data_IF_342091780724
#
_entry.id   IF_342091780724
#
_cell.length_a   1.000
_cell.length_b   1.000
_cell.length_c   1.000
_cell.angle_alpha   90.00
_cell.angle_beta   90.00
_cell.angle_gamma   90.00
#
_symmetry.space_group_name_H-M   'P 1'
#
loop_
_entity.id
_entity.type
_entity.pdbx_description
1 polymer ?
#
# COMPACT_ATOMS: atom_id res chain seq x y z
N UNK A 1 12.69 35.12 48.86
CA UNK A 1 13.70 34.30 49.33
C UNK A 1 12.90 33.70 50.43
N UNK A 2 13.05 32.24 50.53
CA UNK A 2 13.02 31.37 51.42
C UNK A 2 14.10 29.52 50.49
N UNK A 3 14.78 29.19 51.73
CA UNK A 3 15.84 28.16 51.50
C UNK A 3 15.42 27.16 50.62
N UNK A 4 15.95 26.61 50.33
CA UNK A 4 16.12 25.13 49.76
C UNK A 4 17.21 24.37 50.11
N UNK A 5 16.98 23.93 51.16
CA UNK A 5 17.81 23.28 51.88
C UNK A 5 17.41 21.86 52.21
N UNK A 6 18.59 20.70 52.00
CA UNK A 6 19.07 19.55 52.50
C UNK A 6 17.65 18.37 52.03
N UNK A 7 17.73 17.56 51.10
CA UNK A 7 17.36 16.23 51.02
C UNK A 7 18.66 15.09 51.81
N UNK A 8 18.35 14.68 52.33
CA UNK A 8 19.56 13.83 52.65
C UNK A 8 19.62 12.80 52.10
N UNK A 9 20.75 11.96 51.27
CA UNK A 9 20.81 10.66 50.40
C UNK A 9 21.14 9.97 51.35
N UNK A 10 19.97 9.08 52.01
CA UNK A 10 20.53 7.86 53.18
C UNK A 10 19.12 7.32 53.20
N UNK A 11 18.79 6.57 51.89
CA UNK A 11 18.14 5.27 52.23
C UNK A 11 18.26 4.55 51.04
N UNK A 12 19.15 3.85 51.04
CA UNK A 12 19.05 2.83 49.74
C UNK A 12 19.05 1.83 50.53
N UNK A 13 17.58 0.88 50.96
CA UNK A 13 17.88 -0.34 51.13
C UNK A 13 18.07 -1.71 50.24
N UNK A 14 19.37 -2.27 50.95
CA UNK A 14 19.59 -3.41 50.07
C UNK A 14 18.85 -4.39 50.27
N UNK A 15 17.85 -5.16 49.09
CA UNK A 15 16.75 -6.22 49.22
C UNK A 15 17.96 -7.34 49.53
N UNK A 16 18.32 -7.97 50.77
CA UNK A 16 19.34 -9.18 50.89
C UNK A 16 19.14 -9.99 50.23
N UNK A 17 20.11 -10.62 49.10
CA UNK A 17 19.65 -11.60 48.25
C UNK A 17 19.26 -13.21 48.89
N UNK A 18 18.56 -13.30 48.35
CA UNK A 18 17.87 -15.09 49.21
C UNK A 18 18.75 -15.90 48.47
N UNK A 19 19.25 -16.81 49.29
CA UNK A 19 19.97 -18.18 48.81
C UNK A 19 18.86 -19.02 48.24
N UNK A 20 19.43 -19.24 47.11
CA UNK A 20 18.76 -20.40 46.69
C UNK A 20 18.52 -21.60 47.04
N UNK A 21 17.07 -21.67 47.29
CA UNK A 21 15.83 -23.39 48.28
C UNK A 21 16.85 -24.13 47.04
N UNK A 22 17.72 -24.94 48.06
CA UNK A 22 17.85 -26.41 47.14
C UNK A 22 16.09 -27.35 46.69
N UNK A 23 16.04 -26.99 45.75
CA UNK A 23 14.68 -28.01 45.36
C UNK A 23 15.46 -29.63 45.30
N UNK A 24 14.24 -30.25 46.23
CA UNK A 24 14.62 -31.41 46.20
C UNK A 24 14.85 -32.62 44.65
N UNK A 25 15.72 -33.03 44.91
CA UNK A 25 16.16 -34.51 43.67
C UNK A 25 14.59 -35.11 43.38
N UNK A 26 13.90 -35.35 44.14
CA UNK A 26 13.10 -36.26 43.57
C UNK A 26 11.80 -35.11 42.54
N UNK A 27 11.75 -34.15 42.57
CA UNK A 27 10.65 -33.07 41.19
C UNK A 27 12.20 -33.35 40.21
N UNK A 28 13.08 -32.95 40.08
CA UNK A 28 13.74 -32.95 38.98
C UNK A 28 13.91 -34.51 38.05
N UNK A 29 13.70 -35.59 38.88
CA UNK A 29 13.90 -37.13 38.56
C UNK A 29 12.35 -37.44 37.77
N UNK A 30 11.22 -36.78 37.96
CA UNK A 30 9.99 -36.60 37.72
C UNK A 30 10.02 -35.63 36.46
N UNK A 31 10.07 -34.59 36.81
CA UNK A 31 10.51 -33.61 35.39
C UNK A 31 11.11 -34.57 34.12
N UNK A 32 12.01 -35.28 34.33
CA UNK A 32 12.90 -35.75 33.57
C UNK A 32 12.30 -37.16 32.98
N UNK A 33 11.28 -38.00 33.61
CA UNK A 33 10.38 -39.07 33.57
C UNK A 33 9.33 -38.51 32.61
N UNK A 34 8.15 -37.32 32.75
CA UNK A 34 7.48 -36.96 32.23
C UNK A 34 8.31 -35.91 30.56
N UNK A 35 9.26 -35.54 30.50
CA UNK A 35 9.96 -35.10 29.23
C UNK A 35 9.79 -35.84 28.41
N UNK A 36 11.02 -37.57 28.78
CA UNK A 36 11.10 -38.76 28.41
C UNK A 36 9.42 -39.37 27.40
N UNK A 37 8.27 -39.37 28.44
CA UNK A 37 7.43 -40.48 27.91
C UNK A 37 6.66 -38.98 26.97
N UNK A 38 6.96 -38.04 27.05
CA UNK A 38 6.54 -36.87 26.02
C UNK A 38 7.07 -37.07 24.54
N UNK A 39 8.46 -37.44 24.53
CA UNK A 39 9.28 -37.15 23.83
C UNK A 39 8.63 -39.10 22.82
N UNK A 40 8.93 -39.80 23.63
CA UNK A 40 8.31 -41.12 23.33
C UNK A 40 7.02 -41.00 22.98
N UNK A 41 6.47 -40.59 22.50
CA UNK A 41 4.62 -39.77 22.38
C UNK A 41 5.04 -39.54 20.56
N UNK A 42 5.70 -38.79 20.54
CA UNK A 42 6.08 -37.79 19.41
C UNK A 42 6.82 -38.49 18.57
N UNK A 43 7.57 -39.39 18.64
CA UNK A 43 8.45 -40.47 18.10
C UNK A 43 7.40 -41.67 17.74
N UNK A 44 6.22 -41.73 18.70
CA UNK A 44 5.02 -43.14 18.46
C UNK A 44 4.43 -42.40 16.91
N UNK A 45 3.90 -41.14 17.27
CA UNK A 45 2.80 -40.52 16.38
C UNK A 45 3.44 -39.96 14.77
N UNK A 46 5.00 -39.94 14.92
CA UNK A 46 5.35 -39.76 13.90
C UNK A 46 5.71 -40.91 13.19
N UNK A 47 6.08 -42.21 13.81
CA UNK A 47 6.46 -43.18 13.06
C UNK A 47 4.76 -43.50 12.24
N UNK A 48 3.67 -43.72 13.29
CA UNK A 48 2.59 -43.83 12.62
C UNK A 48 2.31 -42.80 11.53
N UNK A 49 2.30 -41.41 11.55
CA UNK A 49 2.18 -40.75 10.32
C UNK A 49 2.95 -40.81 9.40
N UNK A 50 4.55 -41.53 9.49
CA UNK A 50 5.36 -41.96 7.99
C UNK A 50 4.77 -43.50 7.63
N UNK A 51 4.20 -44.16 8.64
CA UNK A 51 4.05 -45.18 7.86
C UNK A 51 2.27 -45.47 7.48
N UNK A 52 1.89 -44.19 7.58
CA UNK A 52 0.47 -44.14 6.62
C UNK A 52 0.87 -43.48 5.37
N UNK A 53 1.88 -43.10 5.47
CA UNK A 53 2.06 -42.37 3.71
C UNK A 53 2.87 -43.26 2.98
N UNK A 54 3.08 -44.54 3.41
CA UNK A 54 3.67 -45.81 2.41
C UNK A 54 2.61 -46.68 2.12
N UNK A 55 1.49 -46.62 1.94
CA UNK A 55 0.84 -47.70 0.79
C UNK A 55 0.00 -47.24 0.08
N UNK A 56 -0.03 -47.07 -1.46
CA UNK A 56 0.22 -47.07 -2.45
C UNK A 56 0.92 -46.43 -3.74
N UNK A 57 1.86 -46.86 -3.97
CA UNK A 57 2.64 -46.85 -4.88
C UNK A 57 1.95 -48.24 -5.75
N UNK A 58 1.29 -48.07 -6.60
CA UNK A 58 0.95 -49.08 -7.82
C UNK A 58 0.59 -48.57 -9.14
N UNK A 59 1.27 -48.33 -9.99
CA UNK A 59 1.04 -48.39 -11.67
C UNK A 59 0.56 -47.19 -11.80
N UNK A 60 1.41 -46.35 -12.60
CA UNK A 60 1.87 -45.84 -14.34
C UNK A 60 0.42 -45.57 -14.65
N UNK A 61 -0.14 -44.35 -14.62
CA UNK A 61 -0.76 -43.63 -15.63
C UNK A 61 0.26 -42.34 -15.82
N UNK A 62 0.79 -42.32 -17.10
CA UNK A 62 1.34 -40.79 -17.38
C UNK A 62 0.34 -40.35 -17.20
N UNK A 63 0.09 -39.20 -16.68
CA UNK A 63 -0.90 -37.91 -16.44
C UNK A 63 -0.08 -36.97 -17.21
N UNK A 64 -0.27 -37.22 -18.36
CA UNK A 64 0.07 -35.69 -18.92
C UNK A 64 0.21 -34.71 -18.20
N UNK A 65 0.26 -33.95 -17.90
CA UNK A 65 0.24 -32.71 -16.96
C UNK A 65 0.13 -31.80 -18.06
N UNK A 66 -1.20 -31.67 -17.74
CA UNK A 66 -1.41 -30.67 -19.47
C UNK A 66 -1.18 -29.29 -18.29
N UNK A 67 -0.40 -28.11 -18.54
CA UNK A 67 -0.40 -26.74 -17.27
C UNK A 67 -1.97 -26.80 -17.95
N UNK A 68 -2.51 -26.58 -16.37
CA UNK A 68 -3.75 -25.49 -15.77
C UNK A 68 -3.46 -24.40 -16.60
N UNK A 69 -3.67 -24.29 -17.57
CA UNK A 69 -4.00 -22.39 -18.50
C UNK A 69 -4.91 -21.69 -17.31
N UNK A 70 -4.48 -21.18 -16.47
CA UNK A 70 -5.38 -20.50 -15.70
C UNK A 70 -6.36 -19.14 -16.70
N UNK A 71 -7.17 -19.65 -17.57
CA UNK A 71 -7.75 -18.34 -18.35
C UNK A 71 -8.20 -17.85 -17.37
N UNK A 72 -7.23 -16.28 -17.09
CA UNK A 72 -7.97 -15.10 -16.30
C UNK A 72 -8.89 -14.72 -17.09
N UNK A 73 -10.49 -14.87 -16.41
CA UNK A 73 -10.97 -14.16 -16.95
C UNK A 73 -10.86 -12.67 -17.22
N UNK A 74 -11.25 -12.26 -18.59
CA UNK A 74 -10.83 -10.72 -19.09
C UNK A 74 -11.65 -9.83 -18.39
N UNK A 75 -10.82 -9.08 -17.08
CA UNK A 75 -11.93 -7.99 -16.15
C UNK A 75 -12.15 -7.43 -17.27
N UNK A 76 -13.63 -6.71 -17.02
CA UNK A 76 -14.55 -5.96 -17.56
C UNK A 76 -13.66 -4.54 -18.37
N UNK A 77 -12.72 -3.96 -18.34
CA UNK A 77 -11.90 -2.95 -18.32
C UNK A 77 -10.54 -3.56 -19.63
N UNK A 78 -10.39 -4.29 -19.57
CA UNK A 78 -9.51 -4.90 -20.60
C UNK A 78 -8.81 -4.54 -21.80
N UNK A 79 -10.26 -4.58 -22.78
CA UNK A 79 -10.59 -4.32 -24.25
C UNK A 79 -10.51 -3.27 -24.23
N UNK A 80 -10.94 -1.87 -23.19
CA UNK A 80 -10.95 -0.55 -22.94
C UNK A 80 -9.18 -0.14 -22.96
N UNK A 81 -8.51 -0.98 -22.41
CA UNK A 81 -7.34 -0.59 -22.28
C UNK A 81 -6.01 -0.86 -22.92
N UNK A 82 -6.30 -1.77 -23.76
CA UNK A 82 -5.32 -2.55 -24.60
C UNK A 82 -5.44 -1.37 -25.80
N UNK A 83 -7.07 -0.88 -25.72
CA UNK A 83 -7.67 0.23 -26.90
C UNK A 83 -6.44 1.41 -26.71
N UNK A 84 -6.03 1.67 -25.64
CA UNK A 84 -5.46 2.83 -25.44
C UNK A 84 -4.01 2.80 -26.22
N UNK A 85 -3.71 2.01 -26.76
CA UNK A 85 -1.99 1.90 -27.35
C UNK A 85 -2.05 2.15 -28.23
N UNK A 86 -3.35 2.06 -29.30
CA UNK A 86 -3.45 2.85 -30.24
C UNK A 86 -3.34 4.57 -30.59
N UNK A 87 -3.61 5.16 -29.04
CA UNK A 87 -3.63 6.50 -29.26
C UNK A 87 -2.85 7.12 -28.67
N UNK A 88 -2.68 8.08 -30.07
CA UNK A 88 -0.78 9.11 -29.79
C UNK A 88 -1.34 10.30 -29.28
N UNK A 89 -2.35 10.84 -29.20
CA UNK A 89 -2.85 12.31 -28.15
C UNK A 89 -2.21 12.22 -26.58
N UNK A 90 -1.65 13.33 -26.44
CA UNK A 90 -0.96 13.44 -25.09
C UNK A 90 -2.74 14.21 -24.18
N UNK A 91 -2.86 13.35 -23.43
CA UNK A 91 -4.52 13.81 -22.40
C UNK A 91 -4.60 12.33 -21.73
N UNK A 92 -5.81 12.85 -20.94
CA UNK A 92 -6.05 11.50 -20.29
C UNK A 92 -7.36 11.02 -21.05
N UNK A 93 -7.35 10.08 -20.98
CA UNK A 93 -8.66 8.85 -21.12
C UNK A 93 -9.21 8.49 -20.11
N UNK A 94 -10.88 8.63 -20.25
CA UNK A 94 -11.63 8.86 -19.11
C UNK A 94 -12.47 7.68 -19.53
N UNK A 95 -12.80 6.61 -18.71
CA UNK A 95 -13.57 5.38 -18.88
C UNK A 95 -14.87 5.52 -17.59
N UNK A 96 -16.22 5.79 -17.42
CA UNK A 96 -17.45 5.40 -16.28
C UNK A 96 -17.45 3.90 -17.05
N UNK A 97 -17.35 3.06 -15.47
CA UNK A 97 -17.47 1.46 -14.87
C UNK A 97 -18.55 1.65 -13.67
N UNK A 98 -19.78 0.55 -13.96
CA UNK A 98 -19.92 -0.03 -12.53
C UNK A 98 -19.18 -0.94 -11.91
N UNK A 99 -18.67 -1.25 -11.14
CA UNK A 99 -18.60 -2.25 -10.55
C UNK A 99 -19.02 -2.94 -8.75
N UNK A 100 -19.28 -3.96 -8.71
CA UNK A 100 -20.49 -4.77 -7.63
C UNK A 100 -21.67 -3.04 -6.85
N UNK A 101 -21.87 -2.72 -8.29
CA UNK A 101 -23.23 -1.45 -7.92
C UNK A 101 -22.11 -0.22 -7.36
N UNK A 102 -20.78 0.21 -7.64
CA UNK A 102 -20.09 0.99 -7.50
C UNK A 102 -19.95 1.56 -8.56
N UNK A 103 -20.41 3.17 -8.78
CA UNK A 103 -19.80 3.71 -10.13
C UNK A 103 -18.28 4.13 -10.18
N UNK A 104 -17.77 3.91 -10.95
CA UNK A 104 -16.04 4.41 -11.29
C UNK A 104 -16.25 5.05 -12.01
N UNK A 105 -14.86 6.13 -11.83
CA UNK A 105 -14.49 6.57 -12.61
C UNK A 105 -12.75 6.35 -13.40
N UNK A 106 -12.28 5.95 -14.31
CA UNK A 106 -10.99 5.60 -14.25
C UNK A 106 -10.48 6.14 -15.64
N UNK A 107 -9.51 7.04 -14.53
CA UNK A 107 -8.13 8.03 -15.65
C UNK A 107 -7.22 7.38 -15.91
N UNK A 108 -6.61 7.46 -17.34
CA UNK A 108 -5.86 6.72 -17.36
C UNK A 108 -4.81 7.63 -18.53
N UNK A 109 -3.71 8.53 -18.34
CA UNK A 109 -3.38 9.11 -18.42
C UNK A 109 -2.30 8.98 -19.40
N UNK A 110 -1.78 9.48 -20.95
CA UNK A 110 -1.17 8.88 -22.03
C UNK A 110 -0.17 10.40 -22.49
N UNK A 111 0.99 9.37 -22.92
CA UNK A 111 1.80 10.48 -23.43
C UNK A 111 2.72 11.37 -22.14
N UNK A 112 2.54 11.03 -21.21
CA UNK A 112 3.47 11.73 -19.98
C UNK A 112 3.71 10.72 -18.87
N UNK A 113 4.64 11.44 -18.45
CA UNK A 113 5.16 10.45 -16.72
C UNK A 113 5.09 11.24 -15.73
N UNK A 114 4.89 10.39 -14.88
CA UNK A 114 4.55 11.49 -13.36
C UNK A 114 5.46 12.09 -12.64
N UNK A 115 5.15 13.27 -12.14
CA UNK A 115 6.14 12.92 -10.72
C UNK A 115 5.39 14.08 -9.85
N UNK A 116 5.94 14.12 -8.65
CA UNK A 116 5.31 14.77 -7.56
C UNK A 116 5.75 16.12 -7.13
N UNK A 117 4.50 17.03 -6.58
CA UNK A 117 5.03 18.23 -6.50
C UNK A 117 4.68 19.04 -4.86
N UNK A 118 4.83 19.86 -4.20
CA UNK A 118 4.33 20.01 -3.30
C UNK A 118 4.19 21.61 -2.92
N UNK A 119 3.04 21.63 -2.51
CA UNK A 119 2.55 23.15 -2.27
C UNK A 119 1.39 23.51 -3.07
N UNK A 120 0.83 25.24 -3.11
CA UNK A 120 -0.36 25.38 -4.02
C UNK A 120 0.60 25.48 -5.25
N UNK A 121 1.95 26.05 -5.45
CA UNK A 121 2.55 26.60 -6.77
C UNK A 121 2.41 25.15 -7.55
N UNK A 122 2.31 23.74 -7.20
CA UNK A 122 2.38 22.58 -7.98
C UNK A 122 1.23 22.51 -9.16
N UNK A 123 0.13 23.05 -8.43
CA UNK A 123 -1.12 23.29 -9.17
C UNK A 123 -1.58 24.59 -9.82
N UNK A 124 -0.87 25.78 -9.49
CA UNK A 124 -0.97 27.01 -9.76
C UNK A 124 -1.64 27.18 -11.16
N UNK A 125 -1.37 26.73 -12.53
CA UNK A 125 -1.96 26.54 -13.49
C UNK A 125 -2.44 24.99 -13.97
N UNK A 126 -3.79 24.42 -13.95
CA UNK A 126 -4.12 23.44 -13.86
C UNK A 126 -3.94 23.17 -15.48
N UNK A 127 -3.88 23.88 -16.21
CA UNK A 127 -3.68 23.60 -17.58
C UNK A 127 -2.48 22.71 -18.40
N UNK A 128 -1.64 22.98 -17.04
CA UNK A 128 0.00 22.65 -17.28
C UNK A 128 -0.30 21.11 -17.63
N UNK A 129 -0.98 20.44 -17.13
CA UNK A 129 -1.16 19.08 -16.54
C UNK A 129 -2.41 18.55 -17.21
N UNK A 130 -2.22 17.32 -17.66
CA UNK A 130 -3.27 16.62 -18.17
C UNK A 130 -3.76 15.60 -17.04
N UNK A 131 -3.02 15.40 -15.94
CA UNK A 131 -3.94 14.41 -14.75
C UNK A 131 -2.91 15.06 -13.38
N UNK A 132 -3.67 16.01 -12.46
CA UNK A 132 -3.03 15.33 -10.80
C UNK A 132 -4.09 15.21 -9.90
N UNK A 133 -3.55 14.96 -8.61
CA UNK A 133 -4.41 14.32 -8.04
C UNK A 133 -3.62 14.42 -6.37
N UNK A 134 -3.88 14.82 -5.42
CA UNK A 134 -3.59 14.92 -4.11
C UNK A 134 -2.95 13.57 -3.95
N UNK A 135 -1.21 13.66 -3.43
CA UNK A 135 -0.96 12.20 -2.79
C UNK A 135 -1.16 11.68 -1.84
N UNK A 136 -0.31 12.34 -1.23
CA UNK A 136 0.03 11.72 0.44
C UNK A 136 -0.67 12.24 1.25
N UNK A 137 -1.35 11.96 2.32
CA UNK A 137 -1.84 12.24 3.76
C UNK A 137 -0.70 13.38 4.33
N UNK A 138 -1.85 14.53 4.70
CA UNK A 138 -1.02 15.14 5.56
C UNK A 138 -1.46 15.44 6.75
N UNK A 139 -1.21 15.20 8.13
CA UNK A 139 -1.55 15.58 9.40
C UNK A 139 -2.18 16.87 9.66
N UNK A 140 -3.19 16.61 10.56
CA UNK A 140 -3.65 18.05 10.73
C UNK A 140 -3.06 18.78 11.89
N UNK A 141 -2.79 18.03 12.72
CA UNK A 141 -2.25 18.76 13.77
C UNK A 141 -0.67 19.42 13.35
N UNK A 142 -0.21 19.34 12.77
CA UNK A 142 1.28 19.94 12.36
C UNK A 142 1.63 19.89 11.07
N UNK A 143 0.66 19.73 10.58
CA UNK A 143 0.51 19.94 9.19
C UNK A 143 2.03 19.21 7.94
N UNK A 144 2.51 17.97 8.29
CA UNK A 144 3.48 17.18 7.97
C UNK A 144 2.82 16.10 7.19
N UNK A 145 3.60 15.90 6.24
CA UNK A 145 3.33 14.42 5.39
C UNK A 145 3.42 13.31 5.87
N UNK A 146 2.25 12.25 5.97
CA UNK A 146 2.34 11.11 6.45
C UNK A 146 3.02 10.26 5.62
N UNK A 147 3.95 9.19 6.41
CA UNK A 147 4.31 8.27 5.39
C UNK A 147 6.12 8.84 4.90
N UNK A 148 6.98 7.86 4.45
CA UNK A 148 7.95 8.68 3.78
C UNK A 148 7.70 9.13 2.44
N UNK A 149 8.26 10.25 1.99
CA UNK A 149 8.20 10.94 0.64
C UNK A 149 9.70 10.99 0.17
N UNK A 150 9.69 11.16 -0.79
CA UNK A 150 11.08 12.11 -1.96
C UNK A 150 10.50 12.84 -2.56
N UNK A 151 11.27 13.97 -2.68
CA UNK A 151 10.85 14.64 -3.94
C UNK A 151 12.01 15.00 -4.89
N UNK A 152 12.14 14.74 -5.77
CA UNK A 152 13.18 14.62 -6.72
C UNK A 152 14.63 14.29 -6.57
N UNK A 153 14.77 13.26 -5.10
CA UNK A 153 15.99 12.94 -4.62
C UNK A 153 16.13 13.36 -3.10
N UNK A 154 15.44 14.47 -2.88
CA UNK A 154 15.39 15.32 -1.71
C UNK A 154 14.05 14.62 -0.52
N UNK A 155 14.27 13.58 0.71
CA UNK A 155 13.72 12.94 1.08
C UNK A 155 13.07 13.83 2.23
N UNK A 156 11.84 14.48 2.01
CA UNK A 156 11.07 15.64 3.21
C UNK A 156 10.37 14.89 3.91
N UNK A 157 10.18 13.26 4.44
CA UNK A 157 9.49 12.99 5.48
C UNK A 157 10.29 11.50 5.40
N UNK A 158 10.23 10.42 6.16
CA UNK A 158 10.95 8.85 6.60
C UNK A 158 10.18 7.67 7.25
N UNK A 159 8.63 8.74 7.48
CA UNK A 159 7.92 7.66 8.29
C UNK A 159 7.98 6.59 7.67
N UNK A 160 7.40 5.43 8.35
CA UNK A 160 7.44 4.04 8.16
C UNK A 160 5.81 3.75 8.19
N UNK A 161 4.87 4.77 8.51
CA UNK A 161 3.01 4.52 8.49
C UNK A 161 3.20 4.29 6.78
N UNK A 162 2.23 3.40 6.90
CA UNK A 162 1.64 2.72 5.40
C UNK A 162 2.40 1.98 4.98
N UNK A 163 1.98 0.81 4.27
CA UNK A 163 2.44 0.33 3.50
C UNK A 163 3.06 0.36 2.21
N UNK A 164 1.84 0.76 1.40
CA UNK A 164 1.41 1.21 0.26
C UNK A 164 2.75 2.25 -0.09
N UNK A 165 3.36 1.86 -1.54
CA UNK A 165 3.91 2.62 -1.92
C UNK A 165 3.95 3.23 -3.31
N UNK A 166 4.20 4.31 -3.75
CA UNK A 166 4.79 4.22 -5.51
C UNK A 166 5.73 5.02 -5.52
N UNK A 167 6.71 5.01 -6.80
CA UNK A 167 8.14 4.97 -6.65
C UNK A 167 8.22 5.39 -8.24
N UNK A 168 8.81 6.55 -8.60
CA UNK A 168 8.52 6.97 -9.85
C UNK A 168 10.05 7.38 -10.50
N UNK A 169 10.99 6.60 -11.07
CA UNK A 169 12.10 6.65 -11.09
C UNK A 169 12.80 6.91 -12.81
N UNK A 170 13.29 7.55 -13.26
CA UNK A 170 13.00 8.01 -14.78
C UNK A 170 11.65 8.14 -15.04
N UNK A 171 11.76 6.95 -16.27
CA UNK A 171 10.71 7.08 -16.41
C UNK A 171 9.07 5.87 -16.11
N UNK A 172 10.06 4.82 -14.82
CA UNK A 172 9.07 4.10 -14.48
C UNK A 172 8.24 4.20 -13.62
N UNK A 173 7.06 3.55 -13.37
CA UNK A 173 6.55 3.99 -12.14
C UNK A 173 5.82 2.97 -11.79
N UNK A 174 6.09 2.68 -10.31
CA UNK A 174 6.10 1.27 -9.34
C UNK A 174 5.06 1.50 -8.31
N UNK A 175 3.71 0.75 -7.74
CA UNK A 175 3.07 0.89 -7.45
C UNK A 175 2.67 -0.58 -6.69
N UNK A 176 2.88 -0.47 -4.85
CA UNK A 176 3.23 -1.78 -4.72
C UNK A 176 3.17 -2.00 -3.17
N UNK A 177 3.13 -2.93 -2.21
CA UNK A 177 2.93 -2.56 -0.72
C UNK A 177 4.56 -3.29 -0.22
N UNK A 178 4.78 -2.77 0.62
CA UNK A 178 5.91 -3.42 1.21
C UNK A 178 6.47 -2.54 3.07
N UNK A 179 6.67 -3.26 3.91
CA UNK A 179 7.27 -2.85 4.96
C UNK A 179 7.78 -1.89 4.32
N UNK A 180 9.38 -2.36 3.84
CA UNK A 180 10.25 -1.66 3.33
C UNK A 180 10.50 -1.90 2.25
N UNK A 181 10.80 -0.42 1.32
CA UNK A 181 11.43 -0.66 -0.37
C UNK A 181 12.55 -0.24 -0.64
N UNK A 182 13.50 -1.17 -1.12
CA UNK A 182 14.75 -0.26 -1.90
C UNK A 182 14.26 0.52 -2.84
N UNK A 183 13.02 0.87 -2.62
CA UNK A 183 12.96 1.88 -3.98
C UNK A 183 12.59 3.75 -3.55
N UNK A 184 12.75 3.41 -2.51
CA UNK A 184 12.82 4.93 -1.16
C UNK A 184 14.39 5.04 -1.76
N UNK A 185 14.83 4.20 -1.11
CA UNK A 185 16.76 4.73 -1.04
C UNK A 185 17.02 5.35 -3.25
N UNK A 186 16.50 4.19 -3.63
CA UNK A 186 17.07 4.32 -5.60
C UNK A 186 16.10 5.17 -5.73
N UNK A 187 14.93 6.56 -5.55
CA UNK A 187 14.34 7.26 -5.53
C UNK A 187 15.19 8.38 -5.09
N UNK A 188 15.91 8.21 -3.93
CA UNK A 188 16.73 9.42 -3.37
C UNK A 188 18.22 9.39 -4.16
N UNK A 189 18.62 8.42 -4.66
CA UNK A 189 19.85 8.71 -5.09
C UNK A 189 19.74 8.63 -6.53
N UNK A 190 18.67 8.53 -7.05
CA UNK A 190 18.49 8.65 -8.46
C UNK A 190 17.52 9.88 -8.89
N UNK A 191 17.54 11.23 -7.83
CA UNK A 191 16.26 12.11 -8.25
C UNK A 191 15.33 11.59 -8.60
N UNK A 192 14.85 10.62 -7.90
CA UNK A 192 13.51 10.17 -7.99
C UNK A 192 12.40 10.38 -7.18
N UNK A 193 11.17 10.11 -7.40
CA UNK A 193 10.16 10.19 -6.42
C UNK A 193 9.79 8.91 -5.89
N UNK A 194 9.08 9.47 -4.43
CA UNK A 194 8.86 8.49 -3.93
C UNK A 194 7.56 8.79 -2.53
N UNK A 195 6.61 8.13 -2.62
CA UNK A 195 5.33 8.37 -1.44
C UNK A 195 4.64 7.13 -1.13
N UNK A 196 4.50 7.19 0.32
CA UNK A 196 3.76 5.99 0.99
C UNK A 196 2.23 6.47 1.28
N UNK A 197 1.45 5.44 0.73
CA UNK A 197 -0.17 5.38 1.41
C UNK A 197 -0.85 4.16 1.77
N UNK A 198 -2.18 4.37 1.91
CA UNK A 198 -2.47 3.07 2.47
C UNK A 198 -2.58 1.82 1.12
N UNK A 199 -2.26 0.72 1.53
CA UNK A 199 -1.88 -0.34 0.60
C UNK A 199 -3.71 -0.43 0.20
N UNK A 200 -4.15 -0.42 -1.39
CA UNK A 200 -5.79 -1.10 -1.37
C UNK A 200 -5.90 -2.74 -2.59
N UNK A 201 -4.76 -2.92 -2.83
CA UNK A 201 -5.02 -4.21 -3.98
C UNK A 201 -3.34 -4.54 -3.89
N UNK A 202 -2.65 -5.71 -3.74
CA UNK A 202 -1.28 -6.21 -3.56
C UNK A 202 -1.51 -8.05 -4.50
N UNK A 203 -0.86 -7.59 -5.55
CA UNK A 203 -0.52 -8.63 -6.28
C UNK A 203 -2.28 -9.46 -6.82
N UNK A 204 -3.40 -8.36 -7.10
CA UNK A 204 -4.38 -9.05 -7.07
C UNK A 204 -5.66 -8.90 -6.50
N UNK A 205 -4.90 -9.01 -5.23
CA UNK A 205 -6.06 -9.24 -3.58
C UNK A 205 -5.88 -8.03 -2.87
N UNK A 206 -7.27 -8.20 -2.54
CA UNK A 206 -7.59 -6.57 -1.47
C UNK A 206 -6.85 -6.78 -0.21
N UNK A 207 -6.16 -5.90 0.34
CA UNK A 207 -5.94 -5.66 1.13
C UNK A 207 -6.57 -4.73 2.19
N UNK A 208 -6.66 -5.12 3.43
CA UNK A 208 -7.66 -4.72 4.81
C UNK A 208 -7.22 -3.67 5.01
N UNK A 209 -7.74 -2.64 5.53
CA UNK A 209 -7.72 -1.05 5.90
C UNK A 209 -8.57 -0.93 7.69
N UNK A 210 -8.04 -0.37 8.50
CA UNK A 210 -8.58 -0.10 9.98
C UNK A 210 -10.18 0.95 9.61
N UNK A 211 -9.74 2.45 9.11
CA UNK A 211 -10.73 2.99 8.58
C UNK A 211 -11.96 2.56 7.92
N UNK A 212 -13.17 3.13 8.91
CA UNK A 212 -14.27 2.56 8.14
C UNK A 212 -15.39 3.01 8.06
N UNK A 213 -14.58 4.60 7.88
CA UNK A 213 -15.64 5.76 7.29
C UNK A 213 -16.00 5.62 5.65
N UNK A 214 -17.45 5.84 5.25
CA UNK A 214 -17.34 6.25 3.98
C UNK A 214 -17.18 7.53 3.39
N UNK A 215 -16.53 7.70 2.46
CA UNK A 215 -15.94 8.97 1.66
C UNK A 215 -15.83 8.73 0.32
N UNK A 216 -15.81 9.75 -0.73
CA UNK A 216 -15.67 9.44 -2.11
C UNK A 216 -13.68 8.87 -1.95
N UNK A 217 -13.44 7.73 -2.80
CA UNK A 217 -12.16 7.00 -2.61
C UNK A 217 -11.12 7.38 -4.11
N UNK A 218 -10.23 7.56 -3.66
CA UNK A 218 -9.24 7.59 -4.92
C UNK A 218 -8.12 6.53 -4.89
N UNK A 219 -7.38 5.89 -5.89
CA UNK A 219 -6.58 5.03 -6.20
C UNK A 219 -6.00 5.38 -7.22
N UNK A 220 -4.43 5.07 -6.81
CA UNK A 220 -3.38 4.80 -7.55
C UNK A 220 -3.43 3.39 -8.27
N UNK A 221 -3.82 2.71 -9.33
CA UNK A 221 -3.65 1.75 -9.66
C UNK A 221 -2.80 1.12 -10.92
N UNK A 222 -2.00 0.03 -10.78
CA UNK A 222 -1.72 -0.48 -11.97
C UNK A 222 -2.91 -1.52 -12.17
N UNK A 223 -3.21 -1.67 -13.86
CA UNK A 223 -4.46 -2.58 -14.14
C UNK A 223 -3.47 -2.93 -16.07
N UNK A 224 -3.42 -3.79 -16.13
CA UNK A 224 -2.29 -4.35 -17.25
C UNK A 224 -1.13 -3.37 -17.99
N UNK A 225 -0.20 -3.62 -16.40
CA UNK A 225 0.70 -3.01 -16.88
C UNK A 225 0.65 -1.31 -16.76
N UNK A 226 -0.45 -0.30 -16.94
CA UNK A 226 -1.25 0.73 -17.56
C UNK A 226 -1.36 1.37 -15.67
N UNK A 227 -0.53 2.30 -15.52
CA UNK A 227 -0.87 3.65 -14.49
C UNK A 227 -2.19 4.22 -14.54
N UNK A 228 -2.59 3.98 -13.70
CA UNK A 228 -4.37 4.36 -13.94
C UNK A 228 -4.78 5.29 -12.41
N UNK A 229 -5.62 6.55 -12.57
CA UNK A 229 -6.53 7.18 -11.22
C UNK A 229 -7.89 6.37 -11.58
N UNK A 230 -8.37 5.82 -10.25
CA UNK A 230 -9.82 4.87 -9.48
C UNK A 230 -10.60 6.12 -9.13
N UNK A 231 -11.69 6.84 -8.74
CA UNK A 231 -12.39 7.47 -8.29
C UNK A 231 -13.39 6.91 -8.14
N UNK A 232 -14.24 6.69 -6.56
CA UNK A 232 -15.40 6.36 -6.67
C UNK A 232 -16.57 7.31 -6.90
N UNK A 233 -17.70 7.59 -7.56
CA UNK A 233 -18.64 8.04 -7.67
C UNK A 233 -19.79 8.53 -6.56
N UNK A 234 -19.73 7.53 -5.82
CA UNK A 234 -20.22 7.62 -4.17
C UNK A 234 -19.47 7.38 -3.18
N UNK A 235 -20.07 7.46 -2.20
CA UNK A 235 -18.99 7.48 -1.02
C UNK A 235 -19.08 6.08 -0.23
N UNK A 236 -17.70 5.39 -0.25
CA UNK A 236 -17.53 4.40 -0.15
C UNK A 236 -16.24 3.63 1.01
N UNK A 237 -16.42 2.42 1.84
CA UNK A 237 -15.63 2.28 2.53
C UNK A 237 -14.04 1.69 1.91
N UNK A 238 -13.35 1.39 2.90
CA UNK A 238 -12.15 0.84 2.14
C UNK A 238 -12.27 -0.27 1.64
N UNK A 239 -12.95 -0.88 2.37
CA UNK A 239 -13.18 -2.70 1.79
C UNK A 239 -13.93 -2.77 0.60
N UNK A 240 -15.45 -2.00 0.32
CA UNK A 240 -16.16 -2.44 -0.48
C UNK A 240 -15.14 -1.55 -2.02
N UNK A 241 -14.35 -0.45 -1.74
CA UNK A 241 -13.86 0.13 -3.03
C UNK A 241 -12.51 -0.54 -3.23
N UNK A 242 -11.75 -1.01 -2.53
CA UNK A 242 -10.65 -2.27 -2.40
C UNK A 242 -11.12 -3.45 -3.38
N UNK A 243 -12.46 -3.76 -2.88
CA UNK A 243 -12.68 -4.69 -3.78
C UNK A 243 -13.24 -4.61 -4.73
N UNK A 244 -13.73 -3.13 -5.07
CA UNK A 244 -14.28 -3.10 -6.58
C UNK A 244 -13.01 -3.05 -7.55
N UNK A 245 -11.88 -2.55 -6.84
CA UNK A 245 -10.70 -2.37 -7.86
C UNK A 245 -9.78 -3.81 -8.31
N UNK A 246 -9.98 -4.99 -6.94
CA UNK A 246 -9.51 -6.14 -7.35
C UNK A 246 -10.67 -6.55 -8.35
N UNK A 247 -12.13 -6.75 -8.44
CA UNK A 247 -12.81 -6.90 -9.62
C UNK A 247 -12.63 -6.36 -11.05
N UNK A 248 -12.08 -4.96 -10.94
CA UNK A 248 -12.02 -3.66 -12.17
C UNK A 248 -10.80 -4.59 -12.66
N UNK A 249 -9.48 -5.44 -12.06
CA UNK A 249 -8.53 -5.83 -13.27
C UNK A 249 -7.12 -5.48 -12.01
N UNK A 250 -6.96 -4.27 -11.51
CA UNK A 250 -5.96 -4.16 -11.02
C UNK A 250 -5.51 -4.91 -9.98
N UNK A 251 -4.08 -5.05 -10.28
CA UNK A 251 -2.83 -5.55 -9.91
C UNK A 251 -2.26 -5.25 -8.58
N UNK A 252 -2.12 -3.48 -8.33
CA UNK A 252 -1.24 -3.52 -7.08
C UNK A 252 -2.28 -1.71 -7.19
N UNK A 253 -2.48 -1.35 -6.30
CA UNK A 253 -3.40 -0.30 -5.79
C UNK A 253 -3.08 0.37 -4.04
N UNK A 254 -2.94 1.68 -4.85
CA UNK A 254 -3.02 2.22 -3.14
C UNK A 254 -3.80 3.70 -3.22
N UNK A 255 -4.17 3.83 -2.31
CA UNK A 255 -4.92 5.29 -1.93
C UNK A 255 -4.63 6.37 -2.49
N UNK A 256 -5.29 7.29 -2.83
CA UNK A 256 -5.27 8.87 -2.64
C UNK A 256 -5.86 9.68 -2.26
N UNK A 257 -5.55 10.55 -2.08
CA UNK A 257 -6.08 11.71 -1.28
C UNK A 257 -7.71 11.99 -2.21
N UNK A 258 -8.50 11.31 -1.13
CA UNK A 258 -10.33 11.47 -1.70
C UNK A 258 -10.86 12.31 -1.25
N UNK A 259 -12.22 12.84 -1.12
CA UNK A 259 -13.52 13.51 -0.93
C UNK A 259 -13.33 15.06 -1.31
N UNK A 260 -12.98 15.93 -1.00
CA UNK A 260 -12.71 17.22 -1.26
C UNK A 260 -11.19 17.43 -1.59
N UNK A 261 -10.74 16.69 -1.90
CA UNK A 261 -8.88 17.07 -2.69
C UNK A 261 -9.08 17.46 -3.67
N UNK A 262 -8.42 18.63 -4.06
CA UNK A 262 -8.11 19.15 -5.05
C UNK A 262 -7.42 18.16 -6.02
N UNK A 263 -8.01 18.24 -7.43
CA UNK A 263 -7.96 17.00 -8.78
C UNK A 263 -8.24 17.78 -9.98
N UNK A 264 -7.74 17.28 -11.04
CA UNK A 264 -7.99 18.01 -12.32
C UNK A 264 -7.73 16.56 -13.47
N UNK A 265 -8.25 17.00 -14.46
CA UNK A 265 -7.54 16.65 -15.97
C UNK A 265 -7.57 17.28 -17.17
N UNK A 266 -7.21 17.19 -18.03
CA UNK A 266 -6.89 17.49 -19.49
C UNK A 266 -7.41 16.33 -20.46
N UNK A 267 -8.22 16.49 -21.07
CA UNK A 267 -9.04 14.58 -21.84
C UNK A 267 -8.59 14.90 -22.90
N UNK A 268 -8.92 13.94 -24.04
CA UNK A 268 -8.28 14.13 -25.15
C UNK A 268 -8.33 15.38 -26.20
N UNK A 269 -9.23 15.68 -26.05
CA UNK A 269 -9.99 16.64 -26.75
C UNK A 269 -9.30 18.11 -26.77
N UNK A 270 -8.49 17.89 -25.34
CA UNK A 270 -7.93 19.23 -24.80
C UNK A 270 -8.43 19.81 -23.57
N UNK A 271 -9.96 19.57 -23.37
CA UNK A 271 -10.71 20.40 -22.33
C UNK A 271 -9.81 20.08 -20.82
N UNK A 272 -10.10 21.09 -19.91
CA UNK A 272 -9.69 21.08 -18.58
C UNK A 272 -10.18 21.33 -17.38
N UNK A 273 -10.76 20.36 -16.97
CA UNK A 273 -11.84 20.03 -15.91
C UNK A 273 -11.04 20.22 -14.13
N UNK A 274 -11.64 20.22 -13.42
CA UNK A 274 -10.94 20.82 -12.22
C UNK A 274 -11.84 20.35 -11.22
N UNK A 275 -11.63 19.66 -10.15
CA UNK A 275 -12.60 19.45 -8.99
C UNK A 275 -11.74 19.41 -7.53
N UNK A 276 -12.88 19.72 -6.85
CA UNK A 276 -12.36 19.26 -5.22
C UNK A 276 -12.53 20.87 -4.83
N UNK A 277 -12.22 21.67 -3.36
CA UNK A 277 -12.73 22.75 -3.42
C UNK A 277 -11.35 23.64 -3.52
N UNK A 278 -11.44 24.27 -4.80
CA UNK A 278 -10.64 25.70 -4.50
C UNK A 278 -10.48 26.57 -3.15
N UNK A 279 -11.04 26.52 -2.33
CA UNK A 279 -11.41 27.05 -1.05
C UNK A 279 -10.19 26.70 -0.01
N UNK A 280 -10.36 25.03 -0.21
CA UNK A 280 -9.19 24.64 0.88
C UNK A 280 -7.58 24.40 0.07
N UNK A 281 -7.63 26.21 0.62
CA UNK A 281 -6.00 26.85 0.20
C UNK A 281 -4.66 25.74 0.64
N UNK A 282 -4.48 24.72 -0.15
CA UNK A 282 -3.19 23.99 -0.24
C UNK A 282 -2.44 24.48 0.82
N UNK A 283 -1.99 23.56 1.90
CA UNK A 283 -1.28 23.95 3.08
C UNK A 283 0.56 23.93 2.76
N UNK A 284 1.48 24.16 3.22
CA UNK A 284 3.04 24.22 2.46
C UNK A 284 3.26 22.88 2.03
N UNK A 285 2.94 21.76 2.64
CA UNK A 285 3.01 20.41 2.41
C UNK A 285 1.87 19.33 1.95
N UNK A 286 1.10 20.07 1.46
CA UNK A 286 0.01 19.78 0.60
C UNK A 286 0.57 19.13 -0.79
N UNK A 287 0.33 17.75 -1.46
CA UNK A 287 1.62 17.25 -2.07
C UNK A 287 0.49 16.26 -3.24
N UNK A 288 1.13 16.65 -4.51
CA UNK A 288 0.75 16.21 -5.42
C UNK A 288 1.26 15.15 -6.66
N UNK A 289 0.37 13.85 -6.99
CA UNK A 289 1.24 13.26 -8.24
C UNK A 289 0.43 13.98 -9.40
N UNK A 290 1.34 14.35 -10.55
CA UNK A 290 0.89 15.30 -11.86
C UNK A 290 1.40 14.73 -12.79
N UNK A 291 0.97 14.79 -14.13
CA UNK A 291 1.32 14.34 -15.24
C UNK A 291 1.49 15.46 -16.05
N UNK A 292 2.78 15.98 -16.17
CA UNK A 292 2.42 17.55 -17.26
C UNK A 292 2.20 17.45 -18.67
N UNK A 293 1.92 18.32 -19.09
CA UNK A 293 1.39 18.37 -20.48
C UNK A 293 3.18 18.96 -21.22
N UNK A 294 3.66 18.12 -22.52
CA UNK A 294 4.38 18.13 -22.39
C UNK A 294 4.73 19.27 -23.80
#
# INVERSE_FOLDING_TARGET
MKNIENISDTEIRVIGQEKPRRESNKKRKWLLLAVAVIAGVIIVVLAVVCSRNQESVTDSESSVYEPIVVHEQPHPLREWIIGLDTIQTCGTALHEITINDIPLTVYVPLGSTPRLGVGKATVKHPEDFILFFQAADVRADNKKIVGAFVLQGEPLSRGLSKRGYCAIIGDEVRVGVADNSPLFEQATEQNGYFFRQYPLVDNGKLVENEPKNKSIRRALAEIDGKIAVVESQSPESFHDFAQALVDLGAQHAIYLVGGAALCGYTDLEGQTAVFGFQECKPFKNTNFIVWPKH
#
